data_IF_114705746266
#
_entry.id   IF_114705746266
#
_cell.length_a   1.000
_cell.length_b   1.000
_cell.length_c   1.000
_cell.angle_alpha   90.00
_cell.angle_beta   90.00
_cell.angle_gamma   90.00
#
_symmetry.space_group_name_H-M   'P 1'
#
loop_
_entity.id
_entity.type
_entity.pdbx_description
1 polymer ?
#
# COMPACT_ATOMS: atom_id res chain seq x y z
N UNK A 1 -14.33 18.18 -12.88
CA UNK A 1 -15.43 17.58 -13.24
C UNK A 1 -15.55 16.52 -13.82
N UNK A 2 -14.78 16.33 -14.95
CA UNK A 2 -14.42 14.72 -15.78
C UNK A 2 -14.89 13.59 -14.43
N UNK A 3 -13.86 13.77 -13.51
CA UNK A 3 -13.52 12.58 -12.29
C UNK A 3 -14.69 12.14 -11.92
N UNK A 4 -15.78 12.73 -11.75
CA UNK A 4 -17.38 13.05 -11.12
C UNK A 4 -18.25 12.09 -12.32
N UNK A 5 -18.16 12.66 -13.40
CA UNK A 5 -19.00 12.24 -14.35
C UNK A 5 -18.46 11.01 -14.80
N UNK A 6 -17.67 10.61 -15.50
CA UNK A 6 -17.29 9.07 -16.00
C UNK A 6 -16.84 8.09 -14.90
N UNK A 7 -17.93 7.15 -14.66
CA UNK A 7 -17.68 6.33 -14.00
C UNK A 7 -16.15 5.16 -13.40
N UNK A 8 -15.41 5.03 -14.68
CA UNK A 8 -14.52 4.32 -14.66
C UNK A 8 -13.63 5.24 -14.07
N UNK A 9 -13.33 6.67 -14.48
CA UNK A 9 -12.30 7.56 -13.32
C UNK A 9 -12.40 7.52 -12.08
N UNK A 10 -14.06 7.49 -11.71
CA UNK A 10 -14.26 7.60 -10.75
C UNK A 10 -13.62 6.53 -9.70
N UNK A 11 -14.48 5.27 -10.05
CA UNK A 11 -14.01 3.92 -9.52
C UNK A 11 -12.44 4.09 -9.18
N UNK A 12 -11.61 4.17 -10.15
CA UNK A 12 -9.83 4.38 -10.61
C UNK A 12 -9.53 5.60 -9.02
N UNK A 13 -10.54 6.62 -8.88
CA UNK A 13 -10.09 8.03 -7.92
C UNK A 13 -10.54 7.21 -6.19
N UNK A 14 -11.13 6.08 -6.50
CA UNK A 14 -11.88 5.64 -5.09
C UNK A 14 -10.86 4.50 -4.89
N UNK A 15 -10.76 3.73 -5.66
CA UNK A 15 -9.06 2.88 -5.38
C UNK A 15 -7.98 3.65 -4.78
N UNK A 16 -7.69 4.77 -5.35
CA UNK A 16 -6.28 5.16 -4.72
C UNK A 16 -6.81 5.71 -3.97
N UNK A 17 -7.96 6.66 -3.33
CA UNK A 17 -8.21 7.04 -2.10
C UNK A 17 -8.34 5.56 -1.19
N UNK A 18 -8.82 4.39 -0.98
CA UNK A 18 -8.16 3.19 -0.40
C UNK A 18 -6.91 2.94 -0.29
N UNK A 19 -6.35 2.82 -1.48
CA UNK A 19 -4.59 2.54 -1.46
C UNK A 19 -4.10 3.32 -0.12
N UNK A 20 -4.54 4.94 -0.35
CA UNK A 20 -3.79 5.89 0.42
C UNK A 20 -4.48 5.78 1.99
N UNK A 21 -5.59 5.72 2.20
CA UNK A 21 -6.13 5.71 3.44
C UNK A 21 -6.01 4.41 4.15
N UNK A 22 -5.57 3.15 4.25
CA UNK A 22 -5.91 1.73 4.35
C UNK A 22 -6.61 1.88 6.24
N UNK A 23 -7.69 1.20 6.40
CA UNK A 23 -8.21 1.56 7.57
C UNK A 23 -7.23 0.63 8.53
N UNK A 24 -6.85 -0.15 8.07
CA UNK A 24 -5.75 -1.27 9.06
C UNK A 24 -4.90 -0.90 9.57
N UNK A 25 -4.24 0.27 8.83
CA UNK A 25 -3.35 1.31 9.66
C UNK A 25 -3.44 2.12 10.50
N UNK A 26 -4.17 2.22 10.22
CA UNK A 26 -5.24 2.98 12.12
C UNK A 26 -4.35 2.22 13.43
N UNK A 27 -5.39 1.17 12.89
CA UNK A 27 -5.08 -0.12 14.01
C UNK A 27 -3.50 -0.77 13.87
N UNK A 28 -3.36 -1.08 13.21
CA UNK A 28 -1.58 -1.00 13.21
C UNK A 28 -0.85 -0.20 13.90
N UNK A 29 -0.89 1.44 13.48
CA UNK A 29 -0.11 2.42 13.78
C UNK A 29 -0.58 2.95 15.68
N UNK A 30 -1.70 2.45 15.70
CA UNK A 30 -2.35 2.53 16.97
C UNK A 30 -1.52 1.49 18.32
N UNK A 31 -1.79 0.54 17.56
CA UNK A 31 -1.03 -0.45 18.23
C UNK A 31 0.59 -0.29 18.88
N UNK A 32 1.36 -0.43 17.67
CA UNK A 32 2.53 0.11 17.80
C UNK A 32 3.18 0.98 18.62
N UNK A 33 2.57 2.38 18.53
CA UNK A 33 2.74 3.40 19.54
C UNK A 33 2.43 2.98 20.69
N UNK A 34 1.79 1.65 21.33
CA UNK A 34 1.32 1.46 22.35
C UNK A 34 2.34 0.68 22.97
N UNK A 35 3.30 0.18 22.19
CA UNK A 35 4.81 -0.53 22.78
C UNK A 35 5.74 0.48 22.94
N UNK A 36 5.54 1.63 22.98
CA UNK A 36 6.93 2.70 23.39
C UNK A 36 6.95 2.91 24.50
N UNK A 37 8.24 2.84 24.89
CA UNK A 37 8.50 3.09 26.68
C UNK A 37 8.23 4.43 26.88
N UNK A 38 7.19 5.39 27.86
CA UNK A 38 7.47 6.58 28.24
C UNK A 38 6.82 6.44 29.63
N UNK A 39 7.45 7.46 29.90
CA UNK A 39 6.64 8.06 31.77
C UNK A 39 5.59 8.34 31.92
N UNK A 40 4.60 7.58 32.10
CA UNK A 40 3.18 7.38 32.47
C UNK A 40 2.85 8.22 33.10
N UNK A 41 3.50 9.28 33.26
CA UNK A 41 2.85 10.91 34.38
C UNK A 41 2.18 11.69 32.93
N UNK A 42 1.49 12.52 33.09
CA UNK A 42 0.90 13.80 32.30
C UNK A 42 1.94 13.93 31.33
N UNK A 43 2.70 14.90 32.04
CA UNK A 43 4.13 15.43 31.23
C UNK A 43 4.80 14.02 30.35
N UNK A 44 5.16 13.33 30.63
CA UNK A 44 6.05 12.07 29.83
C UNK A 44 4.59 11.93 28.92
N UNK A 45 3.13 11.51 29.18
CA UNK A 45 2.26 11.28 27.57
C UNK A 45 2.21 12.60 26.58
N UNK A 46 2.31 13.33 27.45
CA UNK A 46 2.35 15.18 26.59
C UNK A 46 3.69 15.14 25.81
N UNK A 47 4.55 14.89 25.71
CA UNK A 47 6.00 14.67 25.38
C UNK A 47 5.68 13.37 24.49
N UNK A 48 5.59 12.00 24.46
CA UNK A 48 5.83 11.03 23.46
C UNK A 48 4.07 11.35 22.52
N UNK A 49 2.96 12.39 22.74
CA UNK A 49 2.32 12.20 21.93
C UNK A 49 2.67 13.66 20.98
N UNK A 50 3.47 14.94 21.47
CA UNK A 50 4.63 15.70 20.74
C UNK A 50 5.56 15.19 19.24
N UNK A 51 6.28 13.56 19.83
CA UNK A 51 7.19 13.41 19.13
C UNK A 51 6.43 12.15 18.55
N UNK A 52 5.34 11.01 18.73
CA UNK A 52 4.51 10.65 17.78
C UNK A 52 3.99 11.57 16.40
N UNK A 53 3.45 12.66 17.00
CA UNK A 53 2.77 14.10 16.25
C UNK A 53 3.44 14.14 14.89
N UNK A 54 5.38 14.41 15.16
CA UNK A 54 6.01 15.43 14.95
C UNK A 54 6.92 13.84 14.11
N UNK A 55 6.85 12.63 14.46
CA UNK A 55 7.32 11.31 13.58
C UNK A 55 6.50 11.20 12.19
N UNK A 56 5.04 11.26 12.97
CA UNK A 56 3.93 10.92 11.74
C UNK A 56 3.86 11.80 10.67
N UNK A 57 3.96 13.20 10.75
CA UNK A 57 3.90 14.43 10.02
C UNK A 57 4.88 14.67 9.24
N UNK A 58 6.13 14.43 9.95
CA UNK A 58 7.32 14.30 8.75
C UNK A 58 7.40 12.83 8.17
N UNK A 59 7.40 11.86 8.31
CA UNK A 59 6.78 10.65 7.37
C UNK A 59 5.72 10.74 6.18
N UNK A 60 4.59 11.00 6.83
CA UNK A 60 3.47 11.39 5.81
C UNK A 60 3.90 12.13 4.93
N UNK A 61 4.43 13.27 5.07
CA UNK A 61 5.24 14.64 4.75
C UNK A 61 6.04 13.93 2.96
N UNK A 62 7.48 13.04 4.17
CA UNK A 62 7.46 12.59 2.46
C UNK A 62 7.35 11.18 1.51
N UNK A 63 6.21 10.48 2.26
CA UNK A 63 5.42 9.68 1.29
C UNK A 63 4.65 10.55 0.41
N UNK A 64 3.95 11.50 0.67
CA UNK A 64 3.05 12.46 -0.29
C UNK A 64 4.47 13.08 -0.96
N UNK A 65 5.35 13.24 -0.73
CA UNK A 65 6.45 13.76 -2.25
C UNK A 65 7.02 12.46 -2.71
N UNK A 66 6.82 11.48 -2.36
CA UNK A 66 7.29 10.18 -3.13
C UNK A 66 6.14 9.78 -3.90
N UNK A 67 4.86 9.62 -3.50
CA UNK A 67 3.56 9.55 -4.12
C UNK A 67 3.80 10.69 -5.28
N UNK A 68 3.63 11.90 -4.89
CA UNK A 68 3.56 12.78 -5.97
C UNK A 68 4.82 12.42 -7.13
N UNK A 69 5.80 12.35 -6.55
CA UNK A 69 6.95 11.93 -7.41
C UNK A 69 6.29 10.80 -9.00
N UNK A 70 6.01 9.62 -8.04
CA UNK A 70 4.97 8.80 -9.06
C UNK A 70 4.36 8.93 -9.74
N UNK A 71 3.13 9.81 -9.57
CA UNK A 71 2.31 10.31 -10.19
C UNK A 71 2.85 11.29 -11.28
N UNK A 72 3.78 12.31 -11.23
CA UNK A 72 4.23 13.01 -11.82
C UNK A 72 4.84 12.65 -13.13
N UNK A 73 6.07 11.43 -12.46
CA UNK A 73 6.29 10.85 -13.70
C UNK A 73 5.89 9.72 -13.80
N UNK A 74 4.76 9.34 -13.87
CA UNK A 74 3.76 8.37 -14.95
C UNK A 74 2.99 9.22 -15.62
N UNK A 75 2.58 10.33 -15.66
CA UNK A 75 1.80 11.17 -16.47
C UNK A 75 3.25 11.94 -17.44
N UNK A 76 4.32 11.86 -16.86
CA UNK A 76 5.16 12.63 -18.00
C UNK A 76 5.64 11.54 -18.72
N UNK A 77 5.98 10.15 -18.34
CA UNK A 77 6.64 9.24 -19.16
C UNK A 77 5.82 8.50 -19.96
N UNK A 78 4.62 7.85 -19.85
CA UNK A 78 3.66 7.07 -20.13
C UNK A 78 2.07 7.66 -20.67
N UNK A 79 2.11 8.87 -20.53
CA UNK A 79 0.89 9.98 -20.79
C UNK A 79 0.95 10.33 -22.03
N UNK A 80 2.45 10.89 -21.90
CA UNK A 80 2.86 12.41 -23.10
C UNK A 80 3.35 11.67 -24.54
N UNK A 81 3.97 9.97 -24.27
CA UNK A 81 4.40 9.16 -25.37
C UNK A 81 3.15 8.26 -25.81
N UNK A 82 2.41 8.59 -25.13
CA UNK A 82 0.94 8.15 -26.13
C UNK A 82 0.69 6.76 -25.77
N UNK A 83 1.03 5.67 -24.75
CA UNK A 83 1.30 4.44 -23.80
C UNK A 83 0.18 4.71 -22.89
N UNK A 84 -1.73 5.25 -22.91
CA UNK A 84 -2.54 5.28 -22.23
C UNK A 84 -2.84 4.38 -21.46
N UNK A 85 -2.67 2.50 -21.69
CA UNK A 85 -3.00 1.86 -21.08
C UNK A 85 -1.86 0.72 -20.37
N UNK A 86 -0.98 1.74 -20.04
CA UNK A 86 -0.44 1.01 -19.34
C UNK A 86 -0.48 0.64 -17.90
N UNK A 87 -1.50 -0.34 -17.56
CA UNK A 87 -2.26 -0.66 -16.45
C UNK A 87 -1.23 -2.01 -15.51
N UNK A 88 -0.44 -2.58 -16.27
CA UNK A 88 0.74 -3.90 -15.82
C UNK A 88 1.78 -3.09 -15.04
N UNK A 89 2.30 -3.41 -13.66
CA UNK A 89 3.49 -2.84 -13.54
C UNK A 89 4.41 -4.14 -14.23
N UNK A 90 4.89 -4.93 -15.02
CA UNK A 90 5.11 -5.50 -15.81
C UNK A 90 5.31 -4.57 -16.65
N UNK A 91 4.45 -3.91 -17.48
CA UNK A 91 4.33 -2.95 -18.59
C UNK A 91 4.98 -1.83 -18.46
N UNK A 92 5.10 -1.30 -17.43
CA UNK A 92 5.68 -0.11 -16.74
C UNK A 92 7.02 -0.44 -16.12
N UNK A 93 7.07 -1.52 -15.70
CA UNK A 93 9.25 -2.05 -15.89
C UNK A 93 9.57 -1.93 -17.07
N UNK A 94 8.87 -2.83 -18.31
CA UNK A 94 9.51 -3.00 -19.82
C UNK A 94 9.82 -1.61 -20.21
N UNK A 95 8.48 -0.45 -20.06
CA UNK A 95 8.46 1.09 -20.89
C UNK A 95 9.56 2.15 -20.24
N UNK A 96 9.73 1.52 -19.15
CA UNK A 96 10.17 2.95 -18.00
C UNK A 96 11.93 3.14 -18.54
N UNK A 97 12.85 2.36 -18.92
CA UNK A 97 14.23 2.26 -19.42
C UNK A 97 14.24 2.98 -20.70
N UNK A 98 13.60 2.83 -22.14
CA UNK A 98 13.67 2.93 -23.07
C UNK A 98 12.76 4.65 -23.04
N UNK A 99 11.82 4.92 -22.46
CA UNK A 99 11.21 6.09 -22.47
C UNK A 99 12.14 7.28 -21.49
N UNK A 100 13.03 6.95 -20.59
CA UNK A 100 13.67 7.58 -19.73
C UNK A 100 15.42 7.40 -20.38
N UNK A 101 15.43 6.73 -21.55
CA UNK A 101 16.76 6.51 -22.06
C UNK A 101 18.11 6.05 -21.26
N UNK A 102 17.71 5.68 -20.06
CA UNK A 102 18.55 4.67 -18.72
C UNK A 102 18.55 3.56 -18.78
N UNK A 103 19.08 2.62 -19.06
CA UNK A 103 18.79 0.95 -18.27
C UNK A 103 18.78 1.16 -17.12
N UNK A 104 19.41 1.63 -15.88
CA UNK A 104 18.84 1.64 -14.63
C UNK A 104 17.82 2.06 -14.28
N UNK A 105 16.58 2.84 -14.94
CA UNK A 105 15.23 2.77 -14.44
C UNK A 105 14.70 1.70 -14.23
N UNK A 106 14.69 1.16 -15.32
CA UNK A 106 14.04 -0.58 -14.73
C UNK A 106 14.77 -1.32 -13.62
N UNK A 107 16.03 -1.31 -13.59
CA UNK A 107 16.60 -2.05 -12.62
C UNK A 107 16.15 -1.24 -11.09
N UNK A 108 16.08 0.33 -10.81
CA UNK A 108 15.44 0.84 -9.54
C UNK A 108 14.44 0.81 -9.74
N UNK A 109 13.68 0.35 -10.61
CA UNK A 109 11.95 0.66 -10.32
C UNK A 109 11.93 -1.00 -9.62
N UNK A 110 12.61 -2.07 -10.50
CA UNK A 110 12.63 -3.39 -9.46
C UNK A 110 12.94 -3.81 -8.22
N UNK A 111 13.98 -2.72 -7.91
CA UNK A 111 14.30 -3.14 -6.68
C UNK A 111 13.76 -2.02 -5.46
N UNK A 112 12.87 -0.98 -6.10
CA UNK A 112 12.11 -0.22 -4.99
C UNK A 112 10.75 -0.85 -4.98
N UNK A 113 10.51 -1.77 -6.01
CA UNK A 113 9.23 -2.89 -5.83
C UNK A 113 9.58 -3.54 -4.82
N UNK A 114 10.42 -4.58 -4.88
CA UNK A 114 11.06 -5.23 -4.13
C UNK A 114 11.20 -4.98 -2.72
N UNK A 115 11.94 -3.86 -2.39
CA UNK A 115 11.58 -3.27 -0.65
C UNK A 115 10.42 -2.86 -0.14
N UNK A 116 9.65 -2.70 -1.09
CA UNK A 116 8.13 -2.11 -1.26
C UNK A 116 7.62 -3.41 -0.77
N UNK A 117 7.54 -4.07 -1.50
CA UNK A 117 6.77 -5.60 -1.03
C UNK A 117 7.09 -5.82 0.21
N UNK A 118 8.46 -6.24 0.46
CA UNK A 118 8.92 -6.75 1.82
C UNK A 118 8.15 -6.11 2.59
N UNK A 119 8.26 -4.85 2.92
CA UNK A 119 8.06 -3.88 3.81
C UNK A 119 6.43 -4.27 4.30
N UNK A 120 5.81 -4.30 2.44
CA UNK A 120 4.18 -4.49 2.90
C UNK A 120 3.71 -5.59 3.20
N UNK A 121 4.54 -7.17 3.56
CA UNK A 121 4.11 -8.24 3.57
C UNK A 121 4.29 -8.10 5.46
N UNK A 122 5.50 -7.37 5.68
CA UNK A 122 5.56 -7.26 7.43
C UNK A 122 4.15 -6.53 7.76
N UNK A 123 3.91 -5.81 7.49
CA UNK A 123 2.70 -4.51 8.08
C UNK A 123 1.57 -5.24 7.70
N UNK A 124 1.36 -5.63 6.67
CA UNK A 124 -0.15 -6.26 6.29
C UNK A 124 -0.09 -7.88 7.51
N UNK A 125 0.92 -8.26 7.66
CA UNK A 125 0.86 -9.23 8.75
C UNK A 125 0.54 -9.19 9.94
N UNK A 126 0.99 -7.81 10.35
CA UNK A 126 1.05 -7.42 11.98
C UNK A 126 -0.20 -6.54 11.50
N UNK A 127 -0.64 -5.84 11.21
CA UNK A 127 -2.39 -6.04 10.74
C UNK A 127 -3.53 -6.82 10.77
N UNK A 128 -2.92 -7.89 10.17
CA UNK A 128 -3.94 -9.23 10.21
C UNK A 128 -4.27 -9.73 11.84
N UNK A 129 -2.60 -9.47 12.21
CA UNK A 129 -2.75 -10.06 13.96
C UNK A 129 -3.56 -9.07 14.94
N UNK A 130 -3.48 -7.95 14.66
CA UNK A 130 -4.13 -7.11 15.66
C UNK A 130 -5.84 -7.20 15.06
N UNK A 131 -5.96 -7.18 14.15
CA UNK A 131 -7.75 -7.96 13.74
C UNK A 131 -7.68 -8.54 14.66
N UNK A 132 -7.05 -10.02 14.28
CA UNK A 132 -7.41 -11.15 14.51
C UNK A 132 -7.16 -11.18 16.34
N UNK A 133 -6.30 -10.32 17.31
CA UNK A 133 -6.63 -10.57 18.26
C UNK A 133 -7.54 -9.35 19.48
N UNK A 134 -7.84 -8.30 18.48
CA UNK A 134 -8.59 -6.95 18.95
C UNK A 134 -9.99 -7.40 18.77
N UNK A 135 -10.65 -8.06 17.43
CA UNK A 135 -11.78 -7.56 17.22
C UNK A 135 -12.31 -9.59 16.94
N UNK A 136 -11.47 -9.94 16.60
CA UNK A 136 -12.03 -11.75 16.87
C UNK A 136 -11.74 -12.10 18.11
N UNK A 137 -10.58 -11.88 19.10
CA UNK A 137 -11.02 -12.39 20.12
C UNK A 137 -9.88 -13.70 19.79
N UNK A 138 -9.01 -14.21 18.97
CA UNK A 138 -8.42 -15.38 18.10
C UNK A 138 -7.43 -15.15 18.46
N UNK A 139 -7.09 -16.17 19.97
CA UNK A 139 -5.63 -16.28 20.43
C UNK A 139 -4.77 -17.56 19.70
N UNK A 140 -3.92 -16.91 18.96
CA UNK A 140 -3.42 -18.36 18.56
C UNK A 140 -1.80 -18.34 18.88
N UNK A 141 -0.94 -19.63 18.45
CA UNK A 141 0.11 -19.33 18.26
C UNK A 141 0.29 -18.25 17.86
N UNK A 142 1.75 -17.79 17.88
CA UNK A 142 2.34 -16.52 16.81
C UNK A 142 2.65 -17.16 15.53
N UNK A 143 3.22 -18.00 15.17
CA UNK A 143 3.52 -18.78 14.05
C UNK A 143 2.23 -19.40 13.57
N UNK A 144 0.96 -19.46 14.15
CA UNK A 144 0.07 -20.11 13.34
C UNK A 144 -0.58 -19.02 13.27
N UNK A 145 -0.83 -18.14 13.55
CA UNK A 145 -1.48 -16.88 13.28
C UNK A 145 -0.90 -16.09 12.27
N UNK A 146 0.30 -16.04 11.84
CA UNK A 146 1.13 -15.48 10.84
C UNK A 146 0.88 -16.27 9.67
N UNK A 147 0.73 -17.95 9.60
CA UNK A 147 1.04 -18.56 8.59
C UNK A 147 -0.89 -18.45 8.24
N UNK A 148 -1.65 -18.76 8.76
CA UNK A 148 -3.31 -18.12 8.58
C UNK A 148 -3.26 -17.55 8.01
N UNK A 149 -3.12 -15.69 8.30
CA UNK A 149 -3.33 -14.52 7.63
C UNK A 149 -2.21 -14.71 6.52
N UNK A 150 -1.36 -14.93 6.25
CA UNK A 150 -0.71 -15.48 4.89
C UNK A 150 -1.48 -15.60 3.99
N UNK A 151 -2.02 -17.08 4.36
CA UNK A 151 -3.10 -18.06 3.56
C UNK A 151 -4.29 -17.62 3.21
N UNK A 152 -4.60 -16.79 3.76
CA UNK A 152 -6.18 -15.86 3.91
C UNK A 152 -5.75 -15.32 2.37
N UNK A 153 -4.60 -14.34 2.47
CA UNK A 153 -4.40 -13.12 1.34
C UNK A 153 -3.80 -13.99 0.18
N UNK A 154 -2.86 -14.89 0.42
CA UNK A 154 -2.33 -15.63 -0.64
C UNK A 154 -3.40 -16.58 -1.37
N UNK A 155 -4.03 -17.50 -0.68
CA UNK A 155 -5.05 -18.10 -1.78
C UNK A 155 -5.77 -17.67 -2.81
N UNK A 156 -7.00 -16.65 -2.48
CA UNK A 156 -7.61 -16.01 -3.58
C UNK A 156 -7.00 -14.92 -4.68
N UNK A 157 -5.70 -14.38 -4.07
CA UNK A 157 -4.38 -13.89 -5.50
C UNK A 157 -3.80 -15.03 -6.14
N UNK A 158 -3.56 -16.35 -5.69
CA UNK A 158 -3.41 -16.96 -6.37
C UNK A 158 -4.04 -17.77 -7.01
N UNK A 159 -5.17 -18.26 -6.75
CA UNK A 159 -6.60 -18.74 -7.83
C UNK A 159 -6.68 -17.55 -9.02
N UNK A 160 -7.13 -16.48 -8.50
CA UNK A 160 -7.15 -15.18 -9.81
C UNK A 160 -6.14 -15.36 -10.60
N UNK A 161 -5.04 -15.18 -10.06
CA UNK A 161 -3.52 -15.17 -10.99
C UNK A 161 -3.66 -16.14 -11.70
N UNK A 162 -3.84 -17.56 -11.49
CA UNK A 162 -3.80 -18.63 -12.59
C UNK A 162 -5.22 -18.49 -13.54
N UNK A 163 -6.51 -18.00 -12.89
CA UNK A 163 -7.85 -18.37 -13.61
C UNK A 163 -7.92 -17.10 -14.54
N UNK A 164 -7.24 -15.81 -14.35
CA UNK A 164 -7.33 -14.47 -15.21
C UNK A 164 -6.22 -14.00 -15.81
N UNK A 165 -5.17 -14.76 -15.39
CA UNK A 165 -3.59 -14.33 -15.23
C UNK A 165 -3.16 -12.76 -15.21
N UNK A 166 -2.39 -12.19 -15.92
CA UNK A 166 -1.76 -10.89 -15.37
C UNK A 166 -2.68 -9.90 -15.11
N UNK A 167 -3.75 -9.40 -15.99
CA UNK A 167 -4.71 -8.59 -16.53
C UNK A 167 -5.76 -8.98 -15.26
N UNK A 168 -5.85 -10.16 -15.29
CA UNK A 168 -6.57 -10.23 -13.54
C UNK A 168 -6.10 -9.93 -12.28
N UNK A 169 -4.78 -9.82 -11.95
CA UNK A 169 -4.13 -9.48 -10.96
C UNK A 169 -4.55 -7.71 -10.53
N UNK A 170 -4.51 -6.97 -11.46
CA UNK A 170 -4.01 -5.77 -11.99
C UNK A 170 -5.95 -5.73 -11.29
N UNK A 171 -6.35 -5.83 -12.07
CA UNK A 171 -8.41 -5.74 -11.20
C UNK A 171 -8.64 -6.24 -10.35
N UNK A 172 -7.86 -7.43 -9.23
CA UNK A 172 -7.86 -7.66 -8.44
C UNK A 172 -7.41 -6.71 -7.40
N UNK A 173 -6.79 -6.05 -7.61
CA UNK A 173 -5.36 -4.62 -6.62
C UNK A 173 -7.08 -3.46 -6.84
N UNK A 174 -7.02 -3.26 -7.77
CA UNK A 174 -8.05 -2.23 -7.61
C UNK A 174 -9.34 -2.36 -6.92
N UNK A 175 -9.63 -3.62 -7.28
CA UNK A 175 -11.07 -4.14 -6.74
C UNK A 175 -10.63 -3.85 -4.99
N UNK A 176 -9.59 -4.77 -4.24
CA UNK A 176 -9.34 -4.65 -3.33
C UNK A 176 -9.31 -3.18 -2.74
N UNK A 177 -8.65 -2.33 -3.72
CA UNK A 177 -8.74 -1.26 -2.64
C UNK A 177 -9.55 -0.43 -2.81
N UNK A 178 -10.56 -0.70 -3.63
CA UNK A 178 -11.99 0.02 -3.42
C UNK A 178 -12.97 -0.40 -2.44
N UNK A 179 -12.49 -1.77 -1.89
CA UNK A 179 -13.45 -2.42 -1.23
C UNK A 179 -12.91 -1.35 0.31
N UNK A 180 -11.60 -1.65 0.42
CA UNK A 180 -10.95 -1.32 1.65
C UNK A 180 -11.15 0.43 1.51
N UNK A 181 -11.75 1.27 0.39
CA UNK A 181 -12.06 2.57 1.02
C UNK A 181 -13.73 2.90 1.43
N UNK A 182 -14.25 1.56 1.41
CA UNK A 182 -16.20 2.00 1.72
C UNK A 182 -15.73 1.35 3.13
#
# INVERSE_FOLDING_TARGET
>A
KEIITNPSMLYIAIGILGATVMPHNLYLHSSIVQTRDYPRTTEGKKEALKFASLDSSLSLMLAFFINAAILIISAATFHTSGNKDVADINDAYKLLSPLLGTTLASIFFGVALLASGQNSTVTGTLAGQIVMEGFLNIRLKPWVRRLITRLIAIIPALIISILYGERGTADLLVFSQVILSM
#
